data_IF_815245136375
#
_entry.id   IF_815245136375
#
_cell.length_a   1.000
_cell.length_b   1.000
_cell.length_c   1.000
_cell.angle_alpha   90.00
_cell.angle_beta   90.00
_cell.angle_gamma   90.00
#
_symmetry.space_group_name_H-M   'P 1'
#
loop_
_entity.id
_entity.type
_entity.pdbx_description
1 polymer ?
#
# COMPACT_ATOMS: atom_id res chain seq x y z
N UNK A 1 25.71 20.73 -11.57
CA UNK A 1 26.21 19.50 -10.71
C UNK A 1 25.18 18.88 -9.44
N UNK A 2 24.55 19.94 -8.61
CA UNK A 2 24.27 20.07 -7.48
C UNK A 2 22.44 19.66 -7.56
N UNK A 3 22.47 19.72 -8.92
CA UNK A 3 21.03 19.94 -9.51
C UNK A 3 20.82 17.85 -9.76
N UNK A 4 21.61 17.58 -10.08
CA UNK A 4 21.51 15.83 -10.21
C UNK A 4 21.50 15.42 -9.13
N UNK A 5 22.00 15.70 -7.81
CA UNK A 5 21.83 14.90 -6.66
C UNK A 5 20.13 15.66 -6.28
N UNK A 6 19.56 16.76 -6.16
CA UNK A 6 18.24 16.69 -6.55
C UNK A 6 16.83 16.19 -6.85
N UNK A 7 17.46 15.84 -7.83
CA UNK A 7 16.47 14.71 -8.68
C UNK A 7 16.64 13.43 -8.26
N UNK A 8 17.54 12.91 -7.57
CA UNK A 8 17.30 11.60 -7.43
C UNK A 8 16.53 11.88 -5.78
N UNK A 9 15.79 12.78 -5.64
CA UNK A 9 15.01 12.86 -3.88
C UNK A 9 13.24 13.44 -4.65
N UNK A 10 12.70 13.06 -3.61
CA UNK A 10 11.26 12.86 -3.84
C UNK A 10 10.96 12.76 -2.46
N UNK A 11 9.54 13.88 -2.66
CA UNK A 11 8.93 13.70 -1.55
C UNK A 11 7.38 12.80 -1.43
N UNK A 12 7.21 12.58 -0.24
CA UNK A 12 5.79 11.39 -0.30
C UNK A 12 4.94 11.81 -0.85
N UNK A 13 4.47 12.86 -1.13
CA UNK A 13 2.92 13.42 -2.08
C UNK A 13 3.69 13.15 -3.65
N UNK A 14 4.64 13.24 -3.99
CA UNK A 14 5.05 13.13 -4.77
C UNK A 14 5.34 11.49 -5.50
N UNK A 15 5.78 11.00 -4.30
CA UNK A 15 5.43 9.08 -4.70
C UNK A 15 4.29 8.88 -4.71
N UNK A 16 3.16 9.02 -4.08
CA UNK A 16 1.55 9.34 -3.71
C UNK A 16 1.46 9.22 -5.32
N UNK A 17 1.44 10.59 -5.85
CA UNK A 17 1.29 11.23 -7.19
C UNK A 17 1.73 10.46 -8.08
N UNK A 18 2.78 9.79 -8.47
CA UNK A 18 3.20 8.98 -9.49
C UNK A 18 2.85 7.49 -9.22
N UNK A 19 2.47 6.93 -7.85
CA UNK A 19 1.61 5.79 -7.97
C UNK A 19 0.85 5.88 -8.45
N UNK A 20 -0.28 6.77 -8.37
CA UNK A 20 -1.70 6.48 -8.81
C UNK A 20 -2.00 7.02 -10.16
N UNK A 21 -0.56 7.85 -10.68
CA UNK A 21 -0.80 7.61 -12.64
C UNK A 21 0.09 6.47 -12.77
N UNK A 22 0.31 5.41 -12.31
CA UNK A 22 0.99 4.57 -12.82
C UNK A 22 -0.58 3.37 -12.88
N UNK A 23 -1.17 3.46 -11.83
CA UNK A 23 -2.30 2.10 -11.47
C UNK A 23 -3.23 2.21 -10.37
N UNK A 24 -3.90 1.63 -10.07
CA UNK A 24 -5.08 1.91 -9.06
C UNK A 24 -4.59 0.83 -8.11
N UNK A 25 -4.10 -0.09 -8.62
CA UNK A 25 -3.85 -1.27 -8.06
C UNK A 25 -1.99 -1.24 -7.64
N UNK A 26 -1.92 -2.49 -6.73
CA UNK A 26 -0.63 -2.53 -6.51
C UNK A 26 -0.30 -4.41 -5.87
N UNK A 27 0.95 -4.28 -5.66
CA UNK A 27 1.08 -6.08 -5.00
C UNK A 27 1.87 -5.90 -3.79
N UNK A 28 0.57 -6.32 -2.65
CA UNK A 28 1.24 -6.13 -1.12
C UNK A 28 2.20 -7.78 -0.84
N UNK A 29 3.61 -7.36 -0.65
CA UNK A 29 4.15 -8.34 -0.54
C UNK A 29 4.37 -8.18 1.33
N UNK A 30 3.90 -9.96 2.03
CA UNK A 30 3.84 -9.73 3.55
C UNK A 30 5.18 -11.12 3.88
N UNK A 31 5.71 -10.82 4.72
CA UNK A 31 6.34 -12.19 5.29
C UNK A 31 6.16 -13.45 6.25
N UNK A 32 5.46 -14.43 5.98
CA UNK A 32 5.07 -15.41 7.50
C UNK A 32 5.89 -15.45 8.32
N UNK A 33 5.23 -16.23 9.86
CA UNK A 33 6.34 -16.56 10.48
C UNK A 33 7.32 -17.70 9.78
N UNK A 34 7.48 -18.27 9.43
CA UNK A 34 8.52 -19.07 8.90
C UNK A 34 9.05 -18.17 7.95
N UNK A 35 9.28 -17.37 7.71
CA UNK A 35 10.22 -16.30 6.82
C UNK A 35 10.13 -16.66 5.06
N UNK A 36 8.93 -17.32 4.79
CA UNK A 36 8.15 -17.31 3.66
C UNK A 36 7.50 -15.61 3.06
N UNK A 37 7.96 -15.81 1.38
CA UNK A 37 7.45 -14.27 1.26
C UNK A 37 6.05 -14.57 1.18
N UNK A 38 5.37 -13.76 0.73
CA UNK A 38 4.04 -13.90 0.05
C UNK A 38 3.98 -12.66 -0.84
N UNK A 39 2.98 -12.81 -2.03
CA UNK A 39 2.89 -11.43 -2.50
C UNK A 39 1.47 -11.88 -3.25
N UNK A 40 0.47 -10.74 -3.20
CA UNK A 40 -1.30 -10.87 -3.24
C UNK A 40 -1.43 -9.00 -4.25
N UNK A 41 -2.18 -8.96 -5.03
CA UNK A 41 -2.85 -7.69 -5.78
C UNK A 41 -4.08 -7.43 -4.46
N UNK A 42 -3.87 -6.34 -4.69
CA UNK A 42 -4.52 -5.21 -3.36
C UNK A 42 -4.78 -3.86 -4.36
N UNK A 43 -5.67 -3.06 -3.65
CA UNK A 43 -5.83 -2.07 -4.37
C UNK A 43 -6.30 -0.47 -3.14
N UNK A 44 -4.63 -0.33 -2.94
CA UNK A 44 -4.53 0.50 -1.79
C UNK A 44 -5.01 2.08 -1.89
N UNK A 45 -5.53 2.90 -1.26
CA UNK A 45 -6.20 3.92 -0.81
C UNK A 45 -5.30 4.59 -0.06
N UNK A 46 -5.29 6.32 -0.24
CA UNK A 46 -4.58 6.92 0.54
C UNK A 46 -5.05 7.83 1.75
N UNK A 47 -5.40 7.46 3.03
CA UNK A 47 -5.96 8.69 3.89
C UNK A 47 -4.43 9.97 4.41
N UNK A 48 -4.22 11.01 4.06
CA UNK A 48 -2.77 11.44 4.28
C UNK A 48 -1.44 10.81 4.17
N UNK A 49 -0.90 10.26 4.98
CA UNK A 49 0.65 9.79 4.59
C UNK A 49 -0.01 8.27 4.85
N UNK A 50 -0.96 7.87 5.47
CA UNK A 50 -1.26 6.32 5.74
C UNK A 50 -1.81 5.87 4.37
N UNK A 51 -1.14 4.14 3.96
CA UNK A 51 -1.56 3.96 2.77
C UNK A 51 -2.57 2.62 3.44
N UNK A 52 -4.05 2.67 3.21
CA UNK A 52 -4.99 1.60 3.47
C UNK A 52 -5.64 0.70 2.66
N UNK A 53 -5.62 -0.79 3.16
CA UNK A 53 -5.78 -1.30 1.97
C UNK A 53 -7.55 -2.26 3.19
N UNK A 54 -8.12 -2.89 2.22
CA UNK A 54 -9.24 -3.62 2.85
C UNK A 54 -8.90 -4.95 2.48
N UNK A 55 -9.22 -5.92 3.63
CA UNK A 55 -9.16 -7.28 3.34
C UNK A 55 -9.96 -7.95 4.77
N UNK A 56 -9.63 -9.61 4.09
CA UNK A 56 -10.47 -10.75 5.38
C UNK A 56 -9.36 -10.61 6.22
N UNK A 57 -9.72 -10.35 7.47
CA UNK A 57 -8.75 -10.70 9.14
C UNK A 57 -8.41 -11.98 8.79
N UNK A 58 -9.22 -13.01 7.88
CA UNK A 58 -8.55 -14.19 8.06
C UNK A 58 -7.23 -14.64 6.98
N UNK A 59 -7.21 -13.60 6.13
CA UNK A 59 -6.62 -13.64 5.16
C UNK A 59 -4.73 -13.97 6.26
N UNK A 60 -4.37 -14.19 4.62
CA UNK A 60 -2.86 -14.81 4.60
C UNK A 60 -1.88 -13.96 5.12
N UNK A 61 -2.35 -12.18 4.22
CA UNK A 61 -1.47 -11.13 4.86
C UNK A 61 -1.84 -10.65 5.89
N UNK A 62 -2.85 -10.75 6.32
CA UNK A 62 -3.36 -9.95 7.30
C UNK A 62 -2.60 -11.05 8.69
N UNK A 63 -2.38 -12.55 8.47
CA UNK A 63 -1.83 -13.35 9.64
C UNK A 63 -0.40 -12.74 9.77
N UNK A 64 0.01 -13.17 8.72
CA UNK A 64 1.43 -12.80 8.31
C UNK A 64 1.81 -11.20 9.12
N UNK A 65 0.92 -9.96 8.97
CA UNK A 65 1.36 -9.09 9.40
C UNK A 65 1.27 -8.89 10.87
N UNK A 66 0.24 -10.14 11.73
CA UNK A 66 0.45 -10.22 12.71
C UNK A 66 1.92 -10.60 13.19
N UNK A 67 2.22 -11.50 12.68
CA UNK A 67 3.65 -11.92 13.06
C UNK A 67 4.78 -11.22 12.49
N UNK A 68 4.56 -10.37 11.58
CA UNK A 68 5.49 -9.80 11.12
C UNK A 68 5.17 -8.27 10.53
N UNK A 69 5.37 -7.13 11.05
CA UNK A 69 4.58 -5.91 10.55
C UNK A 69 5.27 -5.34 9.39
N UNK A 70 6.34 -5.79 9.02
CA UNK A 70 7.38 -5.37 7.56
C UNK A 70 6.58 -5.57 6.47
N UNK A 71 6.84 -4.59 5.61
CA UNK A 71 5.71 -5.18 4.32
C UNK A 71 6.50 -4.44 3.40
N UNK A 72 6.36 -4.72 2.13
CA UNK A 72 6.43 -3.75 0.84
C UNK A 72 5.53 -4.11 -0.11
N UNK A 73 5.33 -2.68 -0.60
CA UNK A 73 4.20 -2.82 -1.68
C UNK A 73 4.58 -1.75 -3.14
N UNK A 74 4.55 -3.29 -4.43
CA UNK A 74 5.03 -2.32 -5.46
C UNK A 74 3.48 -1.54 -6.57
N UNK A 75 3.68 -1.05 -7.14
CA UNK A 75 2.17 -0.62 -7.83
C UNK A 75 2.74 -1.17 -9.48
N UNK A 76 1.27 -1.59 -9.99
CA UNK A 76 1.44 -2.34 -11.48
C UNK A 76 2.44 -1.64 -12.39
N UNK A 77 3.54 -2.04 -12.80
CA UNK A 77 4.80 -1.74 -13.60
C UNK A 77 3.71 -1.16 -15.05
N UNK A 78 4.12 -0.68 -15.57
CA UNK A 78 3.71 0.01 -16.93
C UNK A 78 4.82 -0.61 -18.35
N UNK A 79 4.75 -0.64 -19.07
CA UNK A 79 5.17 -0.63 -20.39
C UNK A 79 6.64 -0.35 -20.32
N UNK A 80 6.49 0.84 -20.23
CA UNK A 80 7.77 1.81 -20.30
C UNK A 80 8.75 1.36 -18.78
N UNK A 81 8.20 0.25 -18.24
CA UNK A 81 9.01 -0.45 -16.82
C UNK A 81 9.34 0.62 -16.00
N UNK A 82 8.05 1.86 -15.80
CA UNK A 82 8.15 2.53 -14.64
C UNK A 82 7.30 2.09 -13.35
N UNK A 83 7.91 2.05 -12.20
CA UNK A 83 7.61 1.28 -11.16
C UNK A 83 7.38 2.50 -10.10
N UNK A 84 6.82 2.14 -8.87
CA UNK A 84 6.67 3.02 -7.51
C UNK A 84 6.41 1.62 -6.74
N UNK A 85 7.93 1.46 -5.61
CA UNK A 85 7.54 0.67 -4.67
C UNK A 85 7.82 1.65 -3.11
N UNK A 86 7.14 0.85 -2.16
CA UNK A 86 7.33 1.24 -0.78
C UNK A 86 7.42 0.23 0.08
N UNK A 87 8.41 0.57 1.50
CA UNK A 87 8.63 0.07 2.57
C UNK A 87 7.84 0.55 3.51
N UNK A 88 7.25 -0.05 5.01
CA UNK A 88 6.62 0.24 5.74
C UNK A 88 6.75 -1.17 6.68
N UNK A 89 5.82 -0.34 7.81
CA UNK A 89 5.23 -1.33 8.42
C UNK A 89 3.40 -1.13 8.83
N UNK A 90 2.87 -2.45 8.90
CA UNK A 90 1.57 -2.27 8.28
C UNK A 90 0.85 -2.92 10.51
N UNK A 91 -0.36 -2.13 10.04
CA UNK A 91 -1.30 -2.99 11.32
C UNK A 91 -2.55 -3.47 10.60
N UNK A 92 -3.23 -4.29 11.34
CA UNK A 92 -4.31 -4.50 10.89
C UNK A 92 -6.04 -4.44 11.79
N UNK A 93 -6.85 -3.55 11.56
CA UNK A 93 -7.70 -2.87 12.33
C UNK A 93 -8.90 -3.80 11.63
N UNK A 94 -9.62 -4.47 13.00
CA UNK A 94 -11.12 -4.80 12.53
C UNK A 94 -12.18 -4.45 13.87
N UNK A 95 -11.89 -3.18 14.29
CA UNK A 95 -12.72 -2.45 15.06
C UNK A 95 -13.53 -1.60 14.86
N UNK A 96 -14.90 -1.71 15.12
CA UNK A 96 -16.20 -0.98 14.95
C UNK A 96 -16.10 0.00 14.03
N UNK A 97 -15.41 0.84 15.15
CA UNK A 97 -14.76 2.54 15.14
C UNK A 97 -14.12 2.79 13.80
N UNK A 98 -13.03 1.92 13.35
CA UNK A 98 -11.76 2.08 12.17
C UNK A 98 -12.51 2.05 11.47
N UNK A 99 -13.86 1.14 11.43
CA UNK A 99 -14.12 0.36 10.06
C UNK A 99 -15.55 1.48 9.60
N UNK A 100 -16.25 1.79 10.52
CA UNK A 100 -17.36 3.32 10.14
C UNK A 100 -16.34 3.82 9.91
N UNK A 101 -15.02 4.60 10.41
CA UNK A 101 -14.98 5.77 9.88
C UNK A 101 -14.03 5.40 8.44
N UNK A 102 -13.58 4.36 8.16
CA UNK A 102 -12.86 4.36 7.10
C UNK A 102 -13.66 3.60 5.48
N UNK A 103 -15.32 3.47 6.25
CA UNK A 103 -16.10 2.81 5.08
C UNK A 103 -16.65 3.84 3.92
N UNK A 104 -16.79 4.82 4.42
CA UNK A 104 -17.08 5.83 3.61
C UNK A 104 -15.70 7.44 3.37
N UNK A 105 -15.35 7.62 2.14
CA UNK A 105 -14.87 8.79 1.42
C UNK A 105 -13.12 8.19 1.44
N UNK A 106 -13.28 7.28 1.89
CA UNK A 106 -11.60 6.91 1.74
C UNK A 106 -10.89 5.88 0.29
N UNK A 107 -11.48 5.04 0.39
CA UNK A 107 -11.19 4.29 -0.42
C UNK A 107 -11.81 4.94 -2.18
N UNK A 108 -11.71 4.48 -3.14
CA UNK A 108 -12.03 5.19 -4.16
C UNK A 108 -13.05 4.08 -5.11
N UNK A 109 -13.86 3.59 -4.05
CA UNK A 109 -14.70 2.01 -4.96
C UNK A 109 -15.32 1.57 -3.59
N UNK A 110 -16.55 1.03 -3.99
CA UNK A 110 -17.15 1.10 -3.58
C UNK A 110 -17.22 -0.28 -2.48
N UNK A 111 -16.69 -0.20 -1.03
CA UNK A 111 -16.84 -1.39 -0.04
C UNK A 111 -18.08 -2.69 -0.21
N UNK A 112 -19.26 -1.97 -0.59
CA UNK A 112 -19.98 -2.81 -0.13
C UNK A 112 -20.10 -3.72 -1.32
N UNK A 113 -19.62 -3.89 -2.08
CA UNK A 113 -18.97 -4.48 -3.48
C UNK A 113 -18.76 -6.02 -2.94
N UNK A 114 -17.79 -5.72 -2.08
CA UNK A 114 -16.93 -6.81 -1.46
C UNK A 114 -17.51 -7.01 -0.13
N UNK A 115 -17.86 -6.46 0.65
CA UNK A 115 -18.68 -6.56 2.27
C UNK A 115 -20.14 -6.40 1.84
N UNK A 116 -20.94 -6.64 1.31
CA UNK A 116 -22.34 -6.08 1.56
C UNK A 116 -23.48 -5.77 3.07
N UNK A 117 -22.45 -6.49 3.93
CA UNK A 117 -23.28 -6.24 5.17
C UNK A 117 -22.77 -4.82 6.04
N UNK A 118 -21.83 -3.93 5.07
CA UNK A 118 -21.12 -2.31 5.81
C UNK A 118 -20.51 -3.17 6.61
N UNK A 119 -20.19 -1.94 7.31
CA UNK A 119 -19.13 -1.91 8.31
C UNK A 119 -19.15 -2.52 9.36
N UNK A 120 -20.78 -2.69 9.95
CA UNK A 120 -21.55 -3.33 10.94
C UNK A 120 -21.26 -4.45 11.05
N UNK A 121 -22.07 -5.28 9.78
CA UNK A 121 -21.84 -6.74 9.70
C UNK A 121 -20.98 -7.30 8.58
N UNK A 122 -20.14 -6.90 8.96
CA UNK A 122 -19.08 -7.40 7.89
C UNK A 122 -18.03 -8.20 8.92
N UNK A 123 -18.11 -9.04 9.99
CA UNK A 123 -17.15 -9.57 10.69
C UNK A 123 -16.10 -9.73 10.28
N UNK A 124 -15.31 -10.41 9.59
CA UNK A 124 -14.56 -11.22 8.96
C UNK A 124 -13.73 -9.98 7.61
N UNK A 125 -13.85 -8.89 7.62
CA UNK A 125 -13.57 -7.96 6.99
C UNK A 125 -12.95 -6.54 7.60
N UNK A 126 -11.72 -6.36 7.62
CA UNK A 126 -10.70 -5.53 8.62
C UNK A 126 -10.14 -4.65 7.47
N UNK A 127 -8.95 -3.52 7.87
CA UNK A 127 -8.90 -2.84 7.31
C UNK A 127 -6.94 -2.76 7.83
N UNK A 128 -5.97 -2.51 6.74
CA UNK A 128 -4.59 -2.98 7.43
C UNK A 128 -4.15 -1.40 6.73
N UNK A 129 -3.38 -0.72 7.69
CA UNK A 129 -2.80 0.44 7.68
C UNK A 129 -1.12 0.38 7.48
N UNK A 130 -0.81 1.38 6.22
CA UNK A 130 0.55 1.00 6.18
C UNK A 130 1.28 2.04 6.52
N UNK A 131 2.05 2.21 7.45
CA UNK A 131 3.23 3.46 7.48
C UNK A 131 4.14 3.50 6.83
N UNK A 132 4.60 4.06 5.69
CA UNK A 132 5.35 4.20 4.63
C UNK A 132 6.96 4.93 5.72
N UNK A 133 7.79 3.89 4.98
CA UNK A 133 9.35 4.26 6.08
C UNK A 133 10.29 4.86 4.76
N UNK A 134 10.14 4.17 3.92
CA UNK A 134 11.12 4.75 2.56
C UNK A 134 10.31 4.53 1.35
N UNK A 135 10.66 4.76 -0.06
CA UNK A 135 10.22 4.88 -1.26
C UNK A 135 11.11 4.92 -1.94
N UNK A 136 10.71 4.21 -3.10
CA UNK A 136 11.66 4.05 -4.58
C UNK A 136 10.37 4.74 -5.67
N UNK A 137 10.71 5.43 -6.80
CA UNK A 137 10.33 5.34 -7.87
C UNK A 137 11.35 5.34 -9.08
N UNK A 138 11.01 4.45 -10.09
CA UNK A 138 12.12 4.28 -10.70
C UNK A 138 11.34 4.53 -12.46
N UNK A 139 11.71 5.13 -13.15
CA UNK A 139 11.38 5.53 -14.56
C UNK A 139 12.30 4.45 -15.37
N UNK A 140 11.99 3.57 -16.32
CA UNK A 140 11.93 2.85 -17.57
C UNK A 140 13.48 1.59 -16.88
N UNK A 141 12.57 0.59 -16.39
CA UNK A 141 13.48 0.11 -15.47
C UNK A 141 14.99 0.83 -14.28
N UNK A 142 14.91 1.84 -14.20
CA UNK A 142 16.09 2.77 -13.53
C UNK A 142 17.03 3.26 -14.62
N UNK A 143 16.86 2.85 -15.93
CA UNK A 143 17.69 3.51 -16.63
C UNK A 143 17.27 5.12 -17.02
N UNK A 144 15.73 5.51 -17.00
CA UNK A 144 15.41 6.96 -17.44
C UNK A 144 15.75 7.12 -15.36
N UNK A 145 16.39 6.85 -14.45
CA UNK A 145 16.05 7.60 -13.37
C UNK A 145 15.64 6.43 -12.30
N UNK A 146 16.45 7.14 -11.19
CA UNK A 146 15.72 6.89 -9.47
C UNK A 146 14.94 7.49 -8.52
N UNK A 147 14.45 7.91 -7.81
CA UNK A 147 14.02 9.07 -6.90
C UNK A 147 13.85 8.17 -5.85
N UNK A 148 14.40 8.59 -4.62
CA UNK A 148 14.01 7.87 -3.28
C UNK A 148 13.54 9.12 -2.25
N UNK A 149 12.84 8.01 -1.14
CA UNK A 149 12.12 9.19 -0.05
C UNK A 149 12.67 8.03 1.08
N UNK A 150 12.58 8.50 2.21
CA UNK A 150 12.73 8.02 3.24
C UNK A 150 11.98 9.38 4.73
N UNK A 151 11.54 7.90 5.69
CA UNK A 151 10.82 9.45 6.78
C UNK A 151 12.36 9.95 7.54
#
# INVERSE_FOLDING_TARGET
>A
MSDAAASDQIDLDGVKAFASELSPWAHLATVGADGAPDVVPVHPCWEGDICWLMGGTDSVKARNIADNPNVAMHWQVTENGDGVEIWGTAEVFDDLETKRRLWDGVFDYDLNAFAPGGPDNSPGTGFIAITVERALVLKHYGMGGAQRWSA
#
